data_IF_931584022241
#
_entry.id   IF_931584022241
#
_cell.length_a   1.000
_cell.length_b   1.000
_cell.length_c   1.000
_cell.angle_alpha   90.00
_cell.angle_beta   90.00
_cell.angle_gamma   90.00
#
_symmetry.space_group_name_H-M   'P 1'
#
loop_
_entity.id
_entity.type
_entity.pdbx_description
1 polymer ?
#
# COMPACT_ATOMS: atom_id res chain seq x y z
N UNK A 1 -8.69 -8.62 14.58
CA UNK A 1 -9.15 -7.76 15.11
C UNK A 1 -8.79 -6.98 13.43
N UNK A 2 -7.75 -6.36 13.30
CA UNK A 2 -7.71 -5.66 12.23
C UNK A 2 -7.61 -6.39 10.96
N UNK A 3 -7.25 -7.87 11.07
CA UNK A 3 -6.89 -8.73 10.20
C UNK A 3 -8.16 -9.00 8.89
N UNK A 4 -9.43 -8.81 9.43
CA UNK A 4 -10.77 -9.56 8.56
C UNK A 4 -10.66 -8.56 7.47
N UNK A 5 -10.24 -7.39 7.32
CA UNK A 5 -10.19 -7.03 6.20
C UNK A 5 -9.47 -7.25 4.88
N UNK A 6 -8.50 -8.17 5.43
CA UNK A 6 -7.37 -8.73 4.36
C UNK A 6 -7.78 -9.12 2.81
N UNK A 7 -8.95 -10.01 2.94
CA UNK A 7 -9.38 -10.58 1.87
C UNK A 7 -10.13 -9.48 0.75
N UNK A 8 -10.64 -8.92 1.40
CA UNK A 8 -11.70 -8.12 0.86
C UNK A 8 -10.64 -6.97 0.26
N UNK A 9 -9.71 -6.42 1.09
CA UNK A 9 -9.16 -5.42 -0.06
C UNK A 9 -8.19 -5.53 -0.76
N UNK A 10 -7.52 -7.13 -0.71
CA UNK A 10 -7.01 -7.51 -2.12
C UNK A 10 -7.61 -7.77 -3.13
N UNK A 11 -9.25 -7.86 -3.05
CA UNK A 11 -9.56 -8.71 -4.17
C UNK A 11 -10.63 -7.06 -4.69
N UNK A 12 -10.62 -6.14 -3.82
CA UNK A 12 -11.39 -5.24 -4.13
C UNK A 12 -10.91 -3.90 -5.02
N UNK A 13 -9.34 -3.76 -4.47
CA UNK A 13 -8.50 -2.88 -4.64
C UNK A 13 -7.57 -2.96 -6.30
N UNK A 14 -7.69 -1.98 -7.37
CA UNK A 14 -7.04 -2.47 -8.38
C UNK A 14 -5.78 -1.33 -8.84
N UNK A 15 -6.18 -0.12 -7.77
CA UNK A 15 -4.89 0.88 -7.54
C UNK A 15 -4.08 0.73 -6.56
N UNK A 16 -2.99 0.92 -6.26
CA UNK A 16 -2.24 0.57 -5.09
C UNK A 16 -1.04 2.07 -5.67
N UNK A 17 -0.77 3.04 -4.25
CA UNK A 17 -0.05 3.64 -4.11
C UNK A 17 0.68 3.56 -3.45
N UNK A 18 2.36 2.96 -4.04
CA UNK A 18 2.93 2.46 -2.59
C UNK A 18 3.95 3.74 -2.04
N UNK A 19 3.97 4.01 -1.14
CA UNK A 19 4.48 5.32 0.16
C UNK A 19 5.40 4.70 0.18
N UNK A 20 7.08 5.20 -0.07
CA UNK A 20 8.00 5.25 0.32
C UNK A 20 8.88 3.95 -0.22
N UNK A 21 8.50 4.06 -1.31
CA UNK A 21 8.98 3.26 -2.42
C UNK A 21 10.81 3.44 -2.61
N UNK A 22 11.44 2.12 -2.45
CA UNK A 22 12.85 2.87 -2.54
C UNK A 22 13.42 2.21 -4.35
N UNK A 23 14.12 2.60 -5.18
CA UNK A 23 14.56 2.52 -6.85
C UNK A 23 16.03 1.62 -6.44
N UNK A 24 15.92 0.96 -5.43
CA UNK A 24 17.34 0.13 -4.93
C UNK A 24 16.55 -1.25 -4.74
N UNK A 25 17.51 -2.21 -5.83
CA UNK A 25 17.38 -4.02 -5.73
C UNK A 25 17.27 -4.52 -3.96
N UNK A 26 16.84 -5.01 -4.23
CA UNK A 26 16.93 -6.17 -2.55
C UNK A 26 15.73 -5.33 -1.31
N UNK A 27 15.41 -3.93 -1.98
CA UNK A 27 14.76 -3.29 -0.62
C UNK A 27 12.96 -3.69 -0.70
N UNK A 28 12.50 -4.02 0.47
CA UNK A 28 11.06 -4.71 0.33
C UNK A 28 10.64 -3.91 -0.31
N UNK A 29 10.37 -2.63 -0.68
CA UNK A 29 9.25 -1.89 -1.24
C UNK A 29 9.14 -2.35 -2.44
N UNK A 30 10.51 -2.20 -2.88
CA UNK A 30 10.33 -2.34 -4.55
C UNK A 30 10.33 -3.74 -4.83
N UNK A 31 10.40 -4.83 -4.31
CA UNK A 31 10.30 -6.33 -4.47
C UNK A 31 8.77 -6.20 -4.02
N UNK A 32 8.33 -5.85 -2.85
CA UNK A 32 6.52 -6.23 -2.98
C UNK A 32 5.99 -5.30 -4.51
N UNK A 33 6.24 -3.90 -4.56
CA UNK A 33 5.80 -3.34 -5.69
C UNK A 33 5.84 -3.95 -7.04
N UNK A 34 6.74 -4.84 -7.47
CA UNK A 34 6.99 -5.79 -8.69
C UNK A 34 6.05 -6.80 -8.49
N UNK A 35 6.36 -7.42 -7.40
CA UNK A 35 5.13 -8.33 -7.11
C UNK A 35 4.06 -7.97 -7.59
N UNK A 36 3.06 -7.11 -6.78
CA UNK A 36 1.67 -6.15 -6.75
C UNK A 36 1.27 -6.14 -8.64
N UNK A 37 2.07 -5.55 -9.23
CA UNK A 37 1.97 -5.20 -10.64
C UNK A 37 2.15 -6.70 -11.10
N UNK A 38 2.87 -7.38 -11.47
CA UNK A 38 3.20 -8.64 -11.87
C UNK A 38 1.51 -9.62 -11.78
N UNK A 39 0.91 -9.28 -10.58
CA UNK A 39 -0.31 -9.55 -10.20
C UNK A 39 -1.77 -8.95 -10.41
N UNK A 40 -1.73 -7.86 -11.84
CA UNK A 40 -2.60 -7.36 -11.77
C UNK A 40 -2.78 -5.72 -11.57
N UNK A 41 -2.36 -5.42 -10.19
CA UNK A 41 -2.23 -4.42 -10.01
C UNK A 41 -1.60 -3.13 -10.06
N UNK A 42 -2.50 -2.21 -10.62
CA UNK A 42 -1.38 -0.68 -10.85
C UNK A 42 -1.27 -0.36 -9.67
N UNK A 43 0.14 -0.42 -9.92
CA UNK A 43 1.23 0.48 -9.03
C UNK A 43 1.74 2.41 -9.41
N UNK A 44 1.45 2.76 -8.17
CA UNK A 44 1.83 4.24 -8.13
C UNK A 44 2.86 4.51 -7.17
N UNK A 45 4.70 4.49 -8.15
CA UNK A 45 5.43 4.99 -7.05
C UNK A 45 5.28 6.27 -6.16
N UNK A 46 5.56 6.53 -4.43
CA UNK A 46 5.23 7.76 -4.26
C UNK A 46 6.94 7.96 -3.42
N UNK A 47 7.15 8.46 -3.75
CA UNK A 47 8.66 9.38 -2.94
C UNK A 47 8.93 10.55 -3.30
N UNK A 48 9.20 11.06 -2.37
CA UNK A 48 9.42 12.85 -2.99
C UNK A 48 11.07 12.80 -3.20
N UNK A 49 11.87 12.20 -3.50
CA UNK A 49 13.30 11.83 -3.56
C UNK A 49 13.50 10.96 -5.14
N UNK A 50 12.60 10.78 -5.70
CA UNK A 50 12.89 10.18 -6.82
C UNK A 50 11.94 10.13 -7.93
N UNK A 51 12.15 10.73 -9.35
CA UNK A 51 11.58 10.64 -10.39
C UNK A 51 10.76 9.55 -11.37
N UNK A 52 11.56 8.78 -10.87
CA UNK A 52 10.86 7.21 -11.48
C UNK A 52 11.66 6.23 -10.72
N UNK A 53 10.89 5.06 -10.61
CA UNK A 53 11.24 3.56 -9.88
C UNK A 53 10.83 2.53 -11.12
N UNK A 54 11.96 1.49 -12.00
CA UNK A 54 11.97 0.71 -12.32
C UNK A 54 11.00 1.20 -13.50
N UNK A 55 11.63 2.82 -14.18
CA UNK A 55 10.75 3.32 -15.67
C UNK A 55 9.13 3.43 -15.62
N UNK A 56 9.52 3.68 -14.24
CA UNK A 56 7.66 4.30 -13.81
C UNK A 56 7.83 5.46 -13.15
N UNK A 57 7.31 6.44 -13.72
CA UNK A 57 6.72 7.86 -12.68
C UNK A 57 6.70 7.74 -11.44
N UNK A 58 6.95 8.24 -10.91
CA UNK A 58 7.13 8.38 -9.55
C UNK A 58 6.89 9.69 -9.08
N UNK A 59 5.64 10.23 -8.01
CA UNK A 59 5.11 11.02 -7.67
C UNK A 59 5.69 11.52 -6.15
N UNK A 60 5.61 12.52 -6.08
CA UNK A 60 6.28 13.22 -4.94
C UNK A 60 4.85 12.77 -3.31
N UNK A 61 3.91 12.68 -3.48
CA UNK A 61 2.81 12.85 -2.90
C UNK A 61 1.73 12.48 -3.30
N UNK A 62 0.69 11.58 -2.25
CA UNK A 62 -0.50 11.58 -3.13
C UNK A 62 -2.00 12.10 -3.94
N UNK A 63 -1.54 13.83 -3.35
CA UNK A 63 -2.23 14.89 -4.41
C UNK A 63 -1.74 14.91 -5.79
N UNK A 64 -0.31 14.16 -5.90
CA UNK A 64 0.01 14.45 -6.99
C UNK A 64 -0.28 13.39 -8.02
N UNK A 65 -0.43 12.69 -7.42
CA UNK A 65 -1.23 11.07 -8.10
C UNK A 65 -2.34 11.44 -9.24
N UNK A 66 -2.50 10.97 -10.65
CA UNK A 66 -3.38 11.01 -11.63
C UNK A 66 -4.89 9.95 -10.93
N UNK A 67 -4.71 9.74 -10.20
CA UNK A 67 -6.11 8.95 -10.08
C UNK A 67 -5.86 9.05 -8.10
N UNK A 68 -7.51 8.45 -7.56
CA UNK A 68 -6.99 8.68 -6.13
C UNK A 68 -6.99 6.71 -6.25
N UNK A 69 -6.07 6.24 -5.22
CA UNK A 69 -5.54 4.88 -5.56
C UNK A 69 -6.46 4.38 -4.44
N UNK A 70 -7.19 2.99 -4.79
CA UNK A 70 -7.89 2.37 -3.94
C UNK A 70 -7.20 1.83 -2.66
N UNK A 71 -5.74 2.05 -2.33
CA UNK A 71 -5.02 1.44 -0.92
C UNK A 71 -4.11 2.14 -1.45
N UNK A 72 -3.51 2.25 -0.05
CA UNK A 72 -2.30 3.32 0.04
C UNK A 72 -1.51 2.03 1.02
N UNK A 73 -0.41 1.37 0.30
CA UNK A 73 0.73 0.84 1.09
C UNK A 73 1.79 1.52 1.70
N UNK A 74 2.25 1.17 2.99
CA UNK A 74 3.22 2.53 3.41
C UNK A 74 4.44 1.58 3.93
N UNK A 75 5.50 2.19 3.73
CA UNK A 75 6.82 1.77 3.71
C UNK A 75 7.50 2.57 4.20
N UNK A 76 7.12 3.37 5.37
CA UNK A 76 7.99 4.52 6.20
C UNK A 76 7.54 4.38 7.79
N UNK A 77 9.03 4.79 8.47
CA UNK A 77 8.95 4.36 9.46
C UNK A 77 7.58 4.66 10.29
N UNK A 78 7.73 4.07 11.69
CA UNK A 78 6.56 4.44 12.43
C UNK A 78 6.28 5.75 12.75
N UNK A 79 7.18 6.71 13.03
CA UNK A 79 7.17 7.93 13.15
C UNK A 79 6.36 8.91 12.04
N UNK A 80 6.75 8.34 10.67
CA UNK A 80 6.23 9.38 9.51
C UNK A 80 5.10 8.87 9.26
N UNK A 81 4.00 7.52 9.63
CA UNK A 81 2.99 6.96 9.18
C UNK A 81 1.90 7.75 9.62
N UNK A 82 1.69 8.38 10.70
CA UNK A 82 0.67 9.79 10.92
C UNK A 82 0.91 10.80 9.89
N UNK A 83 1.53 11.28 8.97
CA UNK A 83 1.33 11.87 8.59
C UNK A 83 1.40 11.78 7.01
N UNK A 84 1.58 10.30 6.49
CA UNK A 84 1.01 9.76 5.54
C UNK A 84 -0.42 9.33 5.95
N UNK A 85 -0.67 8.76 6.83
CA UNK A 85 -2.48 8.96 7.08
C UNK A 85 -3.37 10.12 6.55
N UNK A 86 -2.63 11.02 7.13
CA UNK A 86 -3.24 12.30 7.32
C UNK A 86 -3.42 12.49 6.31
N UNK A 87 -2.50 12.76 4.79
CA UNK A 87 -2.37 12.76 3.69
C UNK A 87 -3.39 12.14 2.93
N UNK A 88 -3.39 10.62 3.03
CA UNK A 88 -4.38 10.09 2.72
C UNK A 88 -6.08 10.08 3.08
N UNK A 89 -6.19 10.91 4.37
CA UNK A 89 -7.71 11.02 4.36
C UNK A 89 -8.14 12.59 4.14
N UNK A 90 -6.98 13.25 3.49
CA UNK A 90 -6.96 14.44 2.68
C UNK A 90 -7.30 14.58 1.06
N UNK A 91 -7.13 13.29 0.74
CA UNK A 91 -7.22 12.77 -0.71
C UNK A 91 -7.82 11.48 -0.95
N UNK A 92 -8.81 11.46 0.21
CA UNK A 92 -9.91 10.48 0.00
C UNK A 92 -9.49 9.43 -0.09
N UNK A 93 -8.46 8.75 0.19
CA UNK A 93 -8.26 7.20 0.02
C UNK A 93 -8.93 6.29 1.01
N UNK A 94 -9.59 5.53 0.57
CA UNK A 94 -10.90 4.25 1.25
C UNK A 94 -9.87 3.51 1.77
N UNK A 95 -8.94 3.10 1.71
CA UNK A 95 -8.15 1.81 2.55
C UNK A 95 -6.69 2.24 2.77
N UNK A 96 -6.10 1.67 3.74
CA UNK A 96 -4.54 1.99 4.40
C UNK A 96 -3.62 0.27 4.74
N UNK A 97 -2.49 0.32 4.54
CA UNK A 97 -1.75 -1.50 4.62
C UNK A 97 -0.59 -0.80 4.82
N UNK A 98 -0.23 -1.32 6.61
CA UNK A 98 0.94 -0.08 7.04
C UNK A 98 2.01 -1.68 7.04
N UNK A 99 3.07 -1.80 6.19
CA UNK A 99 3.26 -3.16 5.75
C UNK A 99 4.25 -3.54 7.74
N UNK A 100 4.77 -4.42 7.39
CA UNK A 100 5.28 -5.54 7.73
C UNK A 100 6.19 -4.99 8.66
N UNK A 101 6.50 -5.20 10.15
CA UNK A 101 7.64 -4.36 10.99
C UNK A 101 7.37 -2.88 11.29
N UNK A 102 6.08 -2.43 11.12
CA UNK A 102 5.94 -0.53 11.35
C UNK A 102 4.55 -0.70 11.98
N UNK A 103 4.73 -0.23 13.07
CA UNK A 103 3.39 -0.37 14.35
C UNK A 103 3.40 1.42 14.47
N UNK A 104 1.81 1.67 14.04
CA UNK A 104 1.68 2.74 14.38
C UNK A 104 0.42 2.81 15.14
N UNK A 105 0.04 3.04 16.61
CA UNK A 105 -1.36 2.83 17.21
C UNK A 105 -2.63 4.33 16.81
N UNK A 106 -1.06 5.46 16.58
CA UNK A 106 -1.84 6.73 16.27
C UNK A 106 -2.19 6.79 14.87
N UNK A 107 -1.61 6.62 14.06
CA UNK A 107 -2.22 5.63 12.44
C UNK A 107 -3.10 5.23 12.38
N UNK A 108 -2.92 3.80 12.87
CA UNK A 108 -4.09 3.22 13.07
C UNK A 108 -5.09 3.75 13.22
N UNK A 109 -5.21 4.36 14.40
CA UNK A 109 -6.63 5.04 14.68
C UNK A 109 -7.16 6.17 14.12
N UNK A 110 -6.36 7.00 13.55
CA UNK A 110 -6.55 7.81 12.79
C UNK A 110 -7.76 7.60 11.02
N UNK A 111 -6.89 6.48 11.21
CA UNK A 111 -7.17 5.47 9.63
C UNK A 111 -8.50 5.31 10.02
N UNK A 112 -9.05 4.57 11.03
CA UNK A 112 -10.19 3.81 11.73
C UNK A 112 -11.43 5.07 11.65
N UNK A 113 -10.88 6.14 12.21
CA UNK A 113 -11.98 7.04 12.91
C UNK A 113 -12.46 7.95 11.68
N UNK A 114 -11.63 8.12 10.19
CA UNK A 114 -11.98 8.45 8.80
C UNK A 114 -12.52 7.28 8.66
N UNK A 115 -12.94 6.34 8.96
CA UNK A 115 -13.72 4.91 8.22
C UNK A 115 -13.16 4.51 7.00
N UNK A 116 -11.37 4.49 7.18
CA UNK A 116 -10.80 3.55 6.33
C UNK A 116 -11.14 2.01 6.78
N UNK A 117 -10.87 1.08 5.82
CA UNK A 117 -9.84 0.63 6.37
C UNK A 117 -8.98 0.03 6.31
N UNK A 118 -8.18 -0.52 7.12
CA UNK A 118 -7.09 -0.41 7.75
C UNK A 118 -6.25 -1.70 8.00
N UNK A 119 -5.06 -2.31 7.56
CA UNK A 119 -4.35 -3.05 8.47
C UNK A 119 -2.78 -2.74 8.34
N UNK A 120 -2.16 -3.56 9.62
CA UNK A 120 -0.89 -2.93 10.46
C UNK A 120 -0.18 -3.75 11.01
N UNK A 121 1.02 -3.67 10.23
CA UNK A 121 1.86 -5.15 10.94
C UNK A 121 2.09 -6.52 9.86
N UNK A 122 1.49 -6.06 8.41
CA UNK A 122 1.22 -7.54 8.14
C UNK A 122 2.56 -6.99 6.14
N UNK A 123 2.56 -8.18 6.04
CA UNK A 123 3.21 -7.92 4.56
C UNK A 123 2.30 -8.48 3.77
N UNK A 124 1.85 -6.94 2.48
CA UNK A 124 1.05 -7.49 1.71
C UNK A 124 1.03 -8.34 0.62
N UNK A 125 2.36 -8.64 0.05
CA UNK A 125 3.04 -9.67 -0.52
C UNK A 125 2.53 -11.02 0.05
N UNK A 126 2.94 -11.43 1.12
CA UNK A 126 2.75 -12.62 1.92
C UNK A 126 1.42 -13.11 1.89
N UNK A 127 0.56 -11.94 2.57
CA UNK A 127 -0.27 -12.37 2.68
C UNK A 127 -1.22 -12.75 0.99
N UNK A 128 -1.35 -11.84 0.00
CA UNK A 128 -1.53 -12.02 -1.01
C UNK A 128 -0.91 -13.70 -1.55
N UNK A 129 -0.08 -14.15 -1.46
CA UNK A 129 0.74 -15.32 -1.89
C UNK A 129 -0.17 -16.49 -1.58
N UNK A 130 -0.28 -15.88 -0.06
CA UNK A 130 -1.13 -17.27 0.92
C UNK A 130 -2.37 -17.49 0.65
N UNK A 131 -3.61 -16.39 0.48
CA UNK A 131 -4.97 -16.36 -0.69
C UNK A 131 -4.51 -17.35 -1.69
N UNK A 132 -3.70 -16.98 -2.68
CA UNK A 132 -3.66 -17.48 -4.12
C UNK A 132 -3.47 -18.93 -3.69
N UNK A 133 -2.39 -19.27 -2.56
CA UNK A 133 -2.07 -20.71 -2.61
C UNK A 133 -3.67 -21.39 -1.72
N UNK A 134 -4.01 -20.72 -1.12
CA UNK A 134 -5.39 -21.25 -0.82
C UNK A 134 -6.98 -21.15 -1.77
N UNK A 135 -6.35 -20.64 -2.88
CA UNK A 135 -7.33 -20.50 -4.18
C UNK A 135 -8.41 -19.52 -3.74
N UNK A 136 -7.98 -18.57 -2.49
CA UNK A 136 -8.83 -17.18 -2.68
C UNK A 136 -9.12 -16.13 -3.39
N UNK A 137 -7.61 -16.66 -4.12
CA UNK A 137 -7.42 -15.08 -4.93
C UNK A 137 -7.02 -15.80 -6.45
N UNK A 138 -7.29 -15.24 -7.58
CA UNK A 138 -6.59 -15.86 -8.87
C UNK A 138 -5.73 -15.94 -8.73
N UNK A 139 -4.20 -16.32 -9.38
CA UNK A 139 -2.69 -16.09 -9.91
C UNK A 139 -3.34 -15.05 -11.17
N UNK A 140 -2.34 -14.25 -10.78
CA UNK A 140 -2.50 -12.75 -11.62
C UNK A 140 -4.05 -11.94 -11.83
N UNK A 141 -4.42 -11.73 -10.44
CA UNK A 141 -5.03 -11.01 -10.32
C UNK A 141 -5.57 -10.08 -11.27
N UNK A 142 -6.74 -9.66 -11.71
CA UNK A 142 -7.08 -8.43 -12.46
C UNK A 142 -8.47 -7.82 -11.84
#
# INVERSE_FOLDING_TARGET
MHNEEIEPILLESKTIAVVGISDKLGRPSLTVSSYLKDHGYEVFPVNPNLSSVAHTPCYPDLKSLPVTPDLVVIFRKASDVPDVVREAVATAVPKIWIQEGIVSEEAYRMAEIAGMAVVMDKCILKEHARLVREGRIKKGHD
#
